data_IF_801579067972
#
_entry.id   IF_801579067972
#
_cell.length_a   1.000
_cell.length_b   1.000
_cell.length_c   1.000
_cell.angle_alpha   90.00
_cell.angle_beta   90.00
_cell.angle_gamma   90.00
#
_symmetry.space_group_name_H-M   'P 1'
#
loop_
_entity.id
_entity.type
_entity.pdbx_description
1 polymer ?
#
# COMPACT_ATOMS: atom_id res chain seq x y z
N UNK A 1 -2.70 18.45 -13.42
CA UNK A 1 -1.15 18.90 -13.45
C UNK A 1 -0.62 18.85 -12.00
N UNK A 2 -0.98 18.86 -11.10
CA UNK A 2 -0.76 19.41 -9.39
C UNK A 2 -0.04 18.27 -8.95
N UNK A 3 -1.33 17.05 -9.00
CA UNK A 3 -1.23 15.45 -8.58
C UNK A 3 0.32 15.03 -8.97
N UNK A 4 0.32 15.49 -10.26
CA UNK A 4 1.47 14.37 -10.86
C UNK A 4 2.78 14.81 -10.34
N UNK A 5 2.85 16.19 -10.12
CA UNK A 5 4.37 16.98 -9.46
C UNK A 5 4.24 16.49 -7.95
N UNK A 6 3.44 16.64 -7.44
CA UNK A 6 3.15 16.47 -5.57
C UNK A 6 3.52 14.27 -5.73
N UNK A 7 3.38 13.73 -6.45
CA UNK A 7 3.43 12.05 -6.23
C UNK A 7 5.04 12.17 -6.51
N UNK A 8 5.47 12.66 -7.78
CA UNK A 8 6.89 12.81 -8.33
C UNK A 8 8.08 13.41 -6.78
N UNK A 9 7.26 14.34 -6.34
CA UNK A 9 8.22 14.71 -5.17
C UNK A 9 8.38 14.03 -4.07
N UNK A 10 7.06 13.22 -4.01
CA UNK A 10 6.76 12.40 -3.06
C UNK A 10 8.10 11.25 -2.87
N UNK A 11 7.97 10.84 -4.17
CA UNK A 11 8.50 9.24 -4.55
C UNK A 11 10.02 10.03 -4.22
N UNK A 12 10.75 11.06 -4.33
CA UNK A 12 11.95 11.42 -4.11
C UNK A 12 12.10 11.68 -2.95
N UNK A 13 11.47 12.03 -1.93
CA UNK A 13 11.44 12.09 -0.84
C UNK A 13 11.71 10.28 -0.08
N UNK A 14 10.98 9.04 -0.96
CA UNK A 14 11.18 8.13 -0.33
C UNK A 14 12.36 7.55 -0.78
N UNK A 15 12.53 8.07 -1.55
CA UNK A 15 14.11 7.63 -2.38
C UNK A 15 14.90 7.77 -1.52
N UNK A 16 15.43 8.89 -0.90
CA UNK A 16 16.12 9.75 -0.28
C UNK A 16 15.87 9.20 1.02
N UNK A 17 15.59 8.83 1.72
CA UNK A 17 14.49 8.15 2.76
C UNK A 17 14.97 6.71 3.04
N UNK A 18 15.16 5.99 1.63
CA UNK A 18 15.65 4.78 1.95
C UNK A 18 17.32 4.60 1.85
N UNK A 19 17.48 5.50 0.70
CA UNK A 19 19.12 5.70 0.84
C UNK A 19 19.85 6.34 1.54
N UNK A 20 19.51 6.99 2.25
CA UNK A 20 20.19 7.48 3.52
C UNK A 20 19.43 8.01 5.06
N UNK A 21 18.18 7.78 4.97
CA UNK A 21 17.30 8.55 5.79
C UNK A 21 16.39 8.04 6.66
N UNK A 22 15.71 8.33 7.35
CA UNK A 22 14.97 7.14 8.14
C UNK A 22 14.57 6.16 8.02
N UNK A 23 14.22 6.03 6.85
CA UNK A 23 13.67 4.63 6.39
C UNK A 23 15.46 3.32 6.22
N UNK A 24 16.42 3.99 6.22
CA UNK A 24 17.62 3.01 5.80
C UNK A 24 17.44 1.56 6.96
N UNK A 25 17.01 1.80 7.77
CA UNK A 25 16.93 0.52 9.40
C UNK A 25 15.36 0.25 8.80
N UNK A 26 14.27 0.38 8.42
CA UNK A 26 12.96 0.10 8.29
C UNK A 26 12.79 -1.14 7.62
N UNK A 27 12.36 -1.82 8.23
CA UNK A 27 11.72 -3.22 7.42
C UNK A 27 10.90 -3.08 6.05
N UNK A 28 11.24 -3.60 5.20
CA UNK A 28 10.38 -3.83 3.81
C UNK A 28 9.67 -5.23 3.66
N UNK A 29 8.80 -5.32 4.33
CA UNK A 29 8.17 -6.85 4.24
C UNK A 29 7.90 -7.13 3.13
N UNK A 30 7.65 -6.53 2.07
CA UNK A 30 7.28 -7.22 0.88
C UNK A 30 8.68 -6.86 -0.30
N UNK A 31 8.76 -8.83 -0.28
CA UNK A 31 10.11 -9.24 -1.19
C UNK A 31 9.51 -9.93 -2.51
N UNK A 32 9.80 -9.57 -3.50
CA UNK A 32 9.60 -10.23 -4.81
C UNK A 32 10.60 -11.48 -4.73
N UNK A 33 9.63 -12.49 -6.01
CA UNK A 33 10.31 -13.47 -6.36
C UNK A 33 12.12 -13.45 -6.43
N UNK A 34 12.50 -12.22 -6.79
CA UNK A 34 13.97 -11.62 -7.78
C UNK A 34 14.76 -11.29 -6.38
N UNK A 35 14.00 -11.12 -5.14
CA UNK A 35 14.90 -10.78 -3.74
C UNK A 35 14.79 -8.93 -3.80
N UNK A 36 13.66 -8.48 -4.71
CA UNK A 36 14.06 -7.13 -4.60
C UNK A 36 12.68 -6.69 -3.63
N UNK A 37 12.82 -5.42 -3.19
CA UNK A 37 11.42 -4.75 -2.40
C UNK A 37 10.79 -3.58 -3.51
N UNK A 38 9.86 -3.95 -3.96
CA UNK A 38 8.99 -3.05 -4.71
C UNK A 38 8.59 -2.22 -3.88
N UNK A 39 8.42 -0.94 -4.16
CA UNK A 39 7.92 0.15 -3.50
C UNK A 39 7.40 0.70 -4.69
N UNK A 40 5.93 1.78 -3.77
CA UNK A 40 5.28 2.23 -4.33
C UNK A 40 5.20 3.78 -3.91
N UNK A 41 4.53 4.27 -4.03
CA UNK A 41 4.03 5.91 -3.77
C UNK A 41 2.64 6.00 -3.72
N UNK A 42 2.01 6.60 -3.55
CA UNK A 42 0.84 7.19 -3.36
C UNK A 42 0.33 8.81 -2.36
N UNK A 43 -0.44 9.35 -2.83
CA UNK A 43 -1.42 9.96 -1.93
C UNK A 43 -2.45 10.17 -1.65
N UNK A 44 -3.15 10.06 -0.11
CA UNK A 44 -4.04 9.95 0.43
C UNK A 44 -5.53 10.42 -0.08
N UNK A 45 -5.33 11.50 -1.44
CA UNK A 45 -6.79 12.02 -2.10
C UNK A 45 -6.28 11.45 -3.59
N UNK A 46 -6.02 10.96 -4.22
CA UNK A 46 -5.99 9.81 -5.07
C UNK A 46 -7.00 8.70 -5.09
N UNK A 47 -7.44 8.18 -6.27
CA UNK A 47 -8.40 7.20 -6.08
C UNK A 47 -7.65 5.89 -5.86
N UNK A 48 -8.06 4.98 -4.74
CA UNK A 48 -7.69 3.64 -4.89
C UNK A 48 -7.62 2.79 -5.90
N UNK A 49 -8.15 2.88 -6.77
CA UNK A 49 -8.23 2.36 -8.20
C UNK A 49 -7.45 2.56 -8.86
N UNK A 50 -6.49 3.80 -8.72
CA UNK A 50 -5.44 4.28 -9.63
C UNK A 50 -3.87 3.57 -8.70
N UNK A 51 -3.86 3.85 -7.65
CA UNK A 51 -3.29 2.98 -6.95
C UNK A 51 -2.98 1.68 -7.29
N UNK A 52 -3.98 1.10 -7.07
CA UNK A 52 -4.25 -0.40 -7.58
C UNK A 52 -3.47 -1.01 -9.24
N UNK A 53 -4.20 0.21 -9.92
CA UNK A 53 -3.30 -0.18 -10.98
C UNK A 53 -1.79 0.15 -11.46
N UNK A 54 -1.35 0.85 -10.41
CA UNK A 54 0.26 0.84 -10.39
C UNK A 54 0.77 -0.28 -9.44
N UNK A 55 -0.18 -0.69 -8.28
CA UNK A 55 0.51 -2.39 -7.71
C UNK A 55 0.43 -3.27 -8.96
N UNK A 56 -0.82 -3.44 -9.52
CA UNK A 56 -0.46 -4.30 -11.04
C UNK A 56 0.89 -3.88 -11.53
N UNK A 57 1.09 -2.68 -11.99
CA UNK A 57 2.45 -2.66 -12.65
C UNK A 57 3.17 -2.99 -12.12
N UNK A 58 3.41 -3.48 -11.17
CA UNK A 58 4.75 -4.01 -10.58
C UNK A 58 4.45 -5.40 -9.75
N UNK A 59 3.73 -5.99 -10.29
CA UNK A 59 3.65 -7.56 -10.29
C UNK A 59 2.43 -8.45 -9.43
N UNK A 60 1.47 -6.69 -8.48
CA UNK A 60 -0.12 -7.15 -7.36
C UNK A 60 0.71 -7.09 -6.34
N UNK A 61 2.41 -6.91 -6.19
CA UNK A 61 3.04 -6.94 -4.61
C UNK A 61 3.75 -5.77 -4.08
N UNK A 62 3.86 -5.03 -3.26
CA UNK A 62 4.36 -3.68 -3.08
C UNK A 62 4.82 -3.09 -1.45
N UNK A 63 5.66 -2.59 -1.41
CA UNK A 63 5.65 -1.80 0.57
C UNK A 63 5.17 -0.55 -0.50
N UNK A 64 4.13 0.11 0.02
CA UNK A 64 2.97 0.88 -0.45
C UNK A 64 3.70 2.12 0.24
N UNK A 65 4.13 3.43 -0.11
CA UNK A 65 4.20 4.62 1.40
C UNK A 65 2.86 5.65 0.57
N UNK A 66 1.97 6.07 1.70
CA UNK A 66 1.16 6.79 1.50
C UNK A 66 1.19 7.78 1.90
N UNK A 67 1.69 9.20 1.48
CA UNK A 67 1.25 10.55 2.33
C UNK A 67 -0.16 11.03 2.39
N UNK A 68 0.01 11.59 3.75
CA UNK A 68 -1.70 12.35 3.97
C UNK A 68 -1.13 13.74 3.99
N UNK A 69 -1.65 14.55 4.87
CA UNK A 69 -1.24 15.96 4.77
C UNK A 69 -0.40 15.90 5.93
N UNK A 70 -0.16 15.11 6.83
CA UNK A 70 0.91 15.39 8.17
C UNK A 70 1.36 14.13 8.59
N UNK A 71 1.51 12.91 8.20
CA UNK A 71 1.74 11.44 7.94
C UNK A 71 2.06 10.90 6.82
N UNK A 72 3.09 9.91 7.00
CA UNK A 72 3.44 9.05 6.10
C UNK A 72 3.12 7.58 6.48
N UNK A 73 1.95 6.77 6.01
CA UNK A 73 1.91 5.51 6.34
C UNK A 73 2.42 4.06 5.26
N UNK A 74 2.79 3.36 5.88
CA UNK A 74 3.44 2.12 5.09
C UNK A 74 2.50 1.12 4.80
N UNK A 75 1.66 0.87 3.84
CA UNK A 75 0.66 -0.18 4.04
C UNK A 75 1.81 -1.70 3.31
N UNK A 76 1.77 -3.11 3.34
CA UNK A 76 2.11 -3.73 2.30
C UNK A 76 1.39 -4.72 2.10
N UNK A 77 1.27 -4.33 0.35
CA UNK A 77 0.49 -5.59 -0.39
C UNK A 77 1.42 -7.10 -0.52
N UNK A 78 0.67 -8.09 0.43
CA UNK A 78 1.30 -9.26 0.11
C UNK A 78 0.47 -10.29 -0.68
N UNK A 79 1.13 -11.36 -1.51
CA UNK A 79 0.61 -12.29 -1.58
C UNK A 79 -0.39 -13.13 -0.57
N UNK A 80 -1.68 -13.48 -0.73
CA UNK A 80 -2.44 -14.05 0.16
C UNK A 80 -1.59 -15.10 0.46
N UNK A 81 -1.25 -16.14 -0.28
CA UNK A 81 -0.22 -17.31 -0.51
C UNK A 81 0.56 -17.58 0.71
N UNK A 82 1.16 -16.72 0.88
CA UNK A 82 2.32 -16.30 1.32
C UNK A 82 2.11 -15.39 3.09
N UNK A 83 0.86 -15.56 2.88
CA UNK A 83 0.96 -14.28 4.33
C UNK A 83 -0.24 -15.44 5.93
N UNK A 84 0.85 -14.82 6.39
CA UNK A 84 0.56 -15.64 8.33
C UNK A 84 -0.98 -14.51 8.50
N UNK A 85 -1.69 -15.51 8.50
CA UNK A 85 -3.24 -14.81 8.93
C UNK A 85 -3.92 -14.24 7.88
N UNK A 86 -4.11 -14.46 6.83
CA UNK A 86 -5.05 -14.64 5.55
C UNK A 86 -6.42 -15.11 5.57
N UNK A 87 -6.40 -16.35 6.46
CA UNK A 87 -7.59 -17.04 6.66
C UNK A 87 -8.23 -15.97 7.34
N UNK A 88 -7.86 -15.23 8.48
CA UNK A 88 -8.81 -14.13 9.37
C UNK A 88 -8.77 -12.93 8.60
N UNK A 89 -8.37 -12.45 7.65
CA UNK A 89 -8.23 -11.39 7.38
C UNK A 89 -9.91 -11.10 6.72
N UNK A 90 -10.31 -9.79 6.52
CA UNK A 90 -11.67 -9.80 5.80
C UNK A 90 -11.44 -9.62 4.52
N UNK A 91 -12.67 -10.40 3.71
CA UNK A 91 -12.69 -10.60 2.22
C UNK A 91 -13.54 -9.37 1.53
N UNK A 92 -12.95 -8.27 0.72
CA UNK A 92 -13.63 -7.18 0.57
C UNK A 92 -14.13 -7.73 -0.88
N UNK A 93 -13.60 -9.26 -1.75
CA UNK A 93 -14.55 -9.87 -2.62
C UNK A 93 -15.39 -10.06 -2.99
N UNK A 94 -16.70 -10.09 -0.93
CA UNK A 94 -17.40 -10.33 -0.87
C UNK A 94 -18.92 -9.16 -0.98
N UNK A 95 -19.85 -9.71 -1.54
CA UNK A 95 -21.04 -8.86 -1.99
C UNK A 95 -21.55 -7.78 -0.96
N UNK A 96 -20.97 -6.77 -1.35
CA UNK A 96 -21.41 -5.60 0.30
C UNK A 96 -20.09 -4.56 0.65
N UNK A 97 -18.70 -5.61 0.42
CA UNK A 97 -17.63 -4.50 1.44
C UNK A 97 -16.89 -3.96 0.05
N UNK A 98 -16.70 -4.60 -0.96
CA UNK A 98 -15.97 -3.79 -2.41
C UNK A 98 -15.73 -2.11 -2.02
N UNK A 99 -14.92 -1.90 -2.24
CA UNK A 99 -14.58 -0.09 -2.08
C UNK A 99 -15.44 0.36 -3.19
N UNK A 100 -15.66 1.53 -3.45
CA UNK A 100 -16.61 2.00 -4.22
C UNK A 100 -15.83 2.55 -5.46
N UNK A 101 -16.24 2.99 -6.35
CA UNK A 101 -15.33 3.64 -7.61
C UNK A 101 -14.83 4.76 -6.97
N UNK A 102 -15.06 5.38 -6.19
CA UNK A 102 -14.89 6.73 -6.17
C UNK A 102 -14.12 6.95 -4.77
N UNK A 103 -13.57 5.69 -4.05
CA UNK A 103 -12.92 5.32 -3.03
C UNK A 103 -11.73 5.91 -2.96
N UNK A 104 -10.98 6.97 -2.18
CA UNK A 104 -10.19 6.96 -2.41
C UNK A 104 -8.85 6.36 -1.17
N UNK A 105 -7.54 6.64 -1.74
CA UNK A 105 -6.56 5.65 -1.01
C UNK A 105 -6.69 6.00 0.70
N UNK A 106 -7.09 7.75 0.96
CA UNK A 106 -7.41 7.92 2.49
C UNK A 106 -9.12 6.72 3.29
N UNK A 107 -9.88 6.87 2.59
CA UNK A 107 -11.19 6.05 2.62
C UNK A 107 -10.67 5.14 3.53
N UNK A 108 -9.70 4.20 2.30
CA UNK A 108 -9.02 2.69 2.27
C UNK A 108 -8.46 2.74 3.58
N UNK A 109 -7.99 3.70 3.85
CA UNK A 109 -6.61 3.70 5.06
C UNK A 109 -7.53 3.46 6.01
N UNK A 110 -8.63 4.55 6.39
CA UNK A 110 -9.08 4.55 7.52
C UNK A 110 -10.26 3.69 7.69
N UNK A 111 -10.90 2.61 6.64
CA UNK A 111 -10.64 1.17 6.60
C UNK A 111 -10.35 0.68 7.46
N UNK A 112 -9.35 0.10 6.77
CA UNK A 112 -7.70 -0.63 7.41
C UNK A 112 -7.40 -0.72 8.34
N UNK A 113 -7.41 0.82 9.20
CA UNK A 113 -7.60 0.82 10.74
C UNK A 113 -7.99 0.49 11.85
N UNK A 114 -9.18 0.10 11.13
CA UNK A 114 -10.48 -0.50 11.74
C UNK A 114 -10.55 -2.16 11.57
N UNK A 115 -9.61 -2.68 10.79
CA UNK A 115 -9.51 -3.76 10.24
C UNK A 115 -8.15 -4.64 10.90
N UNK A 116 -8.34 -5.29 12.45
CA UNK A 116 -7.03 -5.38 12.76
C UNK A 116 -6.46 -6.98 12.44
N UNK A 117 -7.29 -7.81 11.54
CA UNK A 117 -6.56 -8.62 11.20
C UNK A 117 -6.07 -8.33 9.34
N UNK A 118 -6.27 -7.51 8.91
CA UNK A 118 -5.95 -6.68 7.69
C UNK A 118 -7.28 -7.45 6.75
N UNK A 119 -6.84 -7.26 5.60
CA UNK A 119 -8.55 -7.40 4.30
C UNK A 119 -7.62 -8.11 3.03
N UNK A 120 -8.56 -8.44 2.42
CA UNK A 120 -7.81 -9.45 1.42
C UNK A 120 -8.95 -8.51 0.26
N UNK A 121 -8.32 -8.01 -0.90
CA UNK A 121 -8.66 -7.54 -2.03
C UNK A 121 -9.05 -8.01 -3.27
N UNK A 122 -10.64 -7.98 -3.71
CA UNK A 122 -10.99 -8.68 -4.60
C UNK A 122 -9.93 -8.95 -5.83
N UNK A 123 -9.75 -10.22 -5.94
CA UNK A 123 -8.72 -10.82 -7.02
C UNK A 123 -9.21 -10.12 -8.53
N UNK A 124 -8.81 -9.33 -9.62
CA UNK A 124 -8.75 -9.14 -10.84
C UNK A 124 -8.45 -10.56 -11.72
N UNK A 125 -7.40 -11.11 -11.15
CA UNK A 125 -7.63 -12.44 -12.18
C UNK A 125 -6.73 -13.63 -10.96
N UNK A 126 -7.48 -14.83 -11.49
CA UNK A 126 -7.54 -15.99 -10.81
C UNK A 126 -6.70 -16.44 -9.59
N UNK A 127 -7.17 -16.57 -8.41
CA UNK A 127 -6.36 -17.16 -7.77
C UNK A 127 -5.03 -16.60 -6.28
N UNK A 128 -4.24 -15.38 -7.21
CA UNK A 128 -3.58 -14.68 -6.49
C UNK A 128 -3.90 -13.00 -6.25
N UNK A 129 -4.50 -13.56 -4.52
CA UNK A 129 -5.19 -12.24 -3.94
C UNK A 129 -4.11 -11.09 -2.92
N UNK A 130 -4.30 -9.95 -3.21
CA UNK A 130 -3.72 -9.29 -2.40
C UNK A 130 -3.89 -9.37 -0.95
N UNK A 131 -2.96 -9.59 0.02
CA UNK A 131 -3.40 -9.64 1.62
C UNK A 131 -2.84 -8.15 2.33
N UNK A 132 -3.58 -7.45 2.90
CA UNK A 132 -2.98 -6.02 3.36
C UNK A 132 -3.32 -6.41 4.51
N UNK A 133 -1.77 -6.35 6.14
CA UNK A 133 -2.11 -6.09 7.37
C UNK A 133 -2.05 -4.73 7.85
N UNK A 134 -2.05 -4.63 8.72
CA UNK A 134 -2.70 -3.19 9.65
C UNK A 134 -1.65 -2.56 9.18
N UNK A 135 -2.17 -1.02 9.16
CA UNK A 135 -0.94 0.27 8.90
C UNK A 135 -0.26 0.19 9.43
N UNK A 136 0.89 0.70 9.04
CA UNK A 136 2.15 1.10 10.08
C UNK A 136 2.52 2.70 9.89
N UNK A 137 2.45 3.66 10.33
CA UNK A 137 2.73 4.72 10.06
C UNK A 137 4.45 4.52 10.40
N UNK A 138 5.09 5.35 9.58
CA UNK A 138 6.55 5.93 9.23
C UNK A 138 6.97 7.64 9.37
N UNK A 139 7.78 7.49 10.10
CA UNK A 139 8.55 8.97 9.47
C UNK A 139 9.51 9.01 9.16
N UNK A 140 9.31 10.62 8.04
CA UNK A 140 10.40 10.78 7.17
C UNK A 140 11.29 11.92 7.79
N UNK A 141 12.64 11.71 7.65
CA UNK A 141 13.46 12.47 8.14
C UNK A 141 12.77 14.16 7.19
N UNK A 142 13.12 15.05 8.26
CA UNK A 142 12.59 16.55 7.90
C UNK A 142 13.95 17.02 7.00
N UNK A 143 13.39 16.91 5.50
CA UNK A 143 14.65 17.70 4.51
C UNK A 143 14.42 19.40 4.74
#
# INVERSE_FOLDING_TARGET
>A
MEIASELDKFRNSININLAVGALADEELPVVNNDGHHPVVAALSNELLAVLLGRIEKVGGYANVFVSSENRVTMLAFIDSSCAIGAAEAEDLASDGERPGVDATVETFLDYLMMKPNGVRLPARLDDERPFIPAPKDIQFASV
#
